data_IF_042206153366
#
_entry.id   IF_042206153366
#
_cell.length_a   1.000
_cell.length_b   1.000
_cell.length_c   1.000
_cell.angle_alpha   90.00
_cell.angle_beta   90.00
_cell.angle_gamma   90.00
#
_symmetry.space_group_name_H-M   'P 1'
#
loop_
_entity.id
_entity.type
_entity.pdbx_description
1 polymer ?
#
# COMPACT_ATOMS: atom_id res chain seq x y z
N UNK A 1 -29.07 10.27 -9.44
CA UNK A 1 -27.63 10.03 -9.30
C UNK A 1 -27.05 11.26 -9.28
N UNK A 2 -25.96 11.22 -7.48
CA UNK A 2 -25.11 11.71 -6.95
C UNK A 2 -23.25 11.05 -7.31
N UNK A 3 -23.26 11.94 -8.08
CA UNK A 3 -21.75 12.09 -7.98
C UNK A 3 -20.80 12.77 -6.72
N UNK A 4 -20.29 11.51 -5.84
CA UNK A 4 -19.55 11.98 -4.77
C UNK A 4 -18.06 11.95 -5.82
N UNK A 5 -17.56 13.08 -5.52
CA UNK A 5 -16.30 13.54 -5.37
C UNK A 5 -15.27 12.66 -4.11
N UNK A 6 -14.84 11.73 -5.02
CA UNK A 6 -13.65 11.80 -4.64
C UNK A 6 -12.34 12.59 -4.08
N UNK A 7 -12.12 12.56 -3.04
CA UNK A 7 -11.18 13.60 -2.48
C UNK A 7 -9.65 13.61 -3.39
N UNK A 8 -9.27 14.98 -3.55
CA UNK A 8 -7.89 14.50 -4.04
C UNK A 8 -6.82 14.48 -3.06
N UNK A 9 -5.83 13.70 -3.06
CA UNK A 9 -5.03 14.02 -2.38
C UNK A 9 -3.88 14.87 -2.95
N UNK A 10 -4.08 16.31 -2.13
CA UNK A 10 -3.36 17.27 -2.57
C UNK A 10 -1.72 17.35 -2.08
N UNK A 11 -1.32 16.30 -1.15
CA UNK A 11 0.26 16.11 -0.38
C UNK A 11 0.54 15.14 0.24
N UNK A 12 1.21 14.13 -0.45
CA UNK A 12 2.17 13.09 0.22
C UNK A 12 3.72 13.27 1.18
N UNK A 13 3.90 13.14 2.39
CA UNK A 13 4.91 13.39 2.75
C UNK A 13 5.43 11.94 3.00
N UNK A 14 6.93 11.71 2.15
CA UNK A 14 7.22 10.06 2.92
C UNK A 14 8.31 11.05 3.54
N UNK A 15 8.62 10.37 5.00
CA UNK A 15 10.50 10.30 5.83
C UNK A 15 10.69 9.17 5.70
N UNK A 16 11.94 8.98 5.93
CA UNK A 16 12.61 8.19 5.97
C UNK A 16 13.37 7.78 7.73
N UNK A 17 13.32 6.86 8.63
CA UNK A 17 14.47 6.89 10.15
C UNK A 17 15.10 5.66 9.93
N UNK A 18 16.36 6.01 10.59
CA UNK A 18 17.08 5.25 10.54
C UNK A 18 16.68 4.05 11.48
N UNK A 19 16.62 2.57 11.14
CA UNK A 19 16.59 1.41 12.08
C UNK A 19 17.35 1.52 13.77
N UNK A 20 18.16 2.18 13.76
CA UNK A 20 18.69 2.28 14.71
C UNK A 20 17.59 3.93 15.89
N UNK A 21 16.79 4.57 15.07
CA UNK A 21 16.34 5.49 15.33
C UNK A 21 15.48 4.93 16.99
N UNK A 22 15.12 5.94 18.03
CA UNK A 22 14.56 5.70 19.20
C UNK A 22 13.29 5.82 18.89
N UNK A 23 12.62 5.79 17.88
CA UNK A 23 11.09 5.63 17.54
C UNK A 23 10.58 4.67 17.53
N UNK A 24 9.42 3.98 18.14
CA UNK A 24 8.61 3.51 17.77
C UNK A 24 7.71 3.37 16.65
N UNK A 25 7.32 2.16 15.84
CA UNK A 25 6.41 2.70 15.18
C UNK A 25 5.30 1.49 15.25
N UNK A 26 3.95 2.10 15.36
CA UNK A 26 2.68 1.19 15.46
C UNK A 26 1.78 1.07 14.43
N UNK A 27 1.80 -0.63 13.92
CA UNK A 27 0.66 -0.66 12.87
C UNK A 27 -0.54 -0.26 13.38
N UNK A 28 -1.21 1.15 12.28
CA UNK A 28 -2.71 1.46 13.21
C UNK A 28 -3.75 0.70 11.88
N UNK A 29 -3.31 0.29 10.56
CA UNK A 29 -4.39 -0.66 10.00
C UNK A 29 -3.90 -1.14 8.97
N UNK A 30 -4.08 -2.53 9.01
CA UNK A 30 -3.83 -3.42 7.80
C UNK A 30 -5.02 -3.56 6.93
N UNK A 31 -4.00 -3.99 5.45
CA UNK A 31 -4.88 -3.95 4.12
C UNK A 31 -6.24 -5.41 4.78
N UNK A 32 -7.34 -4.59 4.29
CA UNK A 32 -8.52 -5.63 4.12
C UNK A 32 -7.77 -7.15 3.24
N UNK A 33 -8.60 -7.90 3.42
CA UNK A 33 -8.74 -9.53 2.40
C UNK A 33 -9.84 -8.71 1.58
N UNK A 34 -9.26 -9.39 0.22
CA UNK A 34 -9.53 -8.95 -1.04
C UNK A 34 -9.33 -8.00 -1.89
N UNK A 35 -8.54 -6.60 -0.87
CA UNK A 35 -8.06 -5.29 -1.01
C UNK A 35 -6.51 -5.93 -2.35
N UNK A 36 -5.80 -5.71 -3.21
CA UNK A 36 -5.28 -5.56 -3.89
C UNK A 36 -4.01 -4.46 -3.92
N UNK A 37 -2.96 -4.92 -3.60
CA UNK A 37 -1.75 -3.94 -3.50
C UNK A 37 -0.67 -4.24 -4.82
N UNK A 38 -0.29 -2.95 -5.03
CA UNK A 38 -0.17 -2.69 -6.35
C UNK A 38 1.41 -1.94 -6.25
N UNK A 39 2.48 -2.89 -6.53
CA UNK A 39 3.71 -2.95 -6.21
C UNK A 39 4.50 -1.88 -8.12
N UNK A 40 5.16 -1.29 -7.54
CA UNK A 40 6.10 -0.65 -9.03
C UNK A 40 6.71 -1.47 -9.65
N UNK A 41 7.68 -2.93 -9.10
CA UNK A 41 8.30 -3.74 -9.70
C UNK A 41 8.16 -5.32 -8.66
N UNK A 42 8.60 -6.03 -9.80
CA UNK A 42 8.93 -7.36 -8.76
C UNK A 42 10.28 -7.06 -7.93
N UNK A 43 10.01 -7.84 -6.66
CA UNK A 43 10.96 -8.46 -5.80
C UNK A 43 10.97 -7.34 -4.50
N UNK A 44 12.32 -8.12 -3.97
CA UNK A 44 12.24 -7.06 -2.16
C UNK A 44 12.33 -5.69 -2.35
N UNK A 45 12.83 -5.18 -3.28
CA UNK A 45 12.59 -3.84 -3.47
C UNK A 45 11.76 -3.29 -4.01
N UNK A 46 10.25 -4.02 -4.22
CA UNK A 46 9.17 -3.69 -4.66
C UNK A 46 8.29 -2.65 -3.53
N UNK A 47 8.16 -1.33 -4.16
CA UNK A 47 7.71 -0.50 -3.49
C UNK A 47 6.03 -0.41 -3.65
N UNK A 48 5.06 -0.94 -2.61
CA UNK A 48 3.42 -0.16 -2.84
C UNK A 48 3.24 1.62 -3.47
N UNK A 49 2.89 1.48 -4.69
CA UNK A 49 2.17 2.34 -4.59
C UNK A 49 1.11 2.80 -4.51
N UNK A 50 0.26 1.70 -4.54
CA UNK A 50 -1.70 2.09 -4.42
C UNK A 50 -1.82 0.39 -3.47
N UNK A 51 -2.80 1.17 -3.07
CA UNK A 51 -4.05 -0.25 -2.35
C UNK A 51 -5.17 0.17 -2.79
N UNK A 52 -5.62 -0.91 -3.50
CA UNK A 52 -7.21 -0.70 -4.48
C UNK A 52 -7.75 -1.32 -3.52
N UNK A 53 -8.94 -1.11 -3.22
CA UNK A 53 -9.94 -1.70 -2.23
C UNK A 53 -10.75 -3.50 -3.39
N UNK A 54 -10.22 -3.71 -4.26
CA UNK A 54 -10.40 -4.51 -5.33
C UNK A 54 -9.64 -4.99 -6.69
N UNK A 55 -9.72 -5.98 -7.34
CA UNK A 55 -8.76 -6.16 -8.36
C UNK A 55 -8.96 -5.40 -9.43
N UNK A 56 -10.56 -4.88 -9.46
CA UNK A 56 -10.99 -3.94 -10.79
C UNK A 56 -10.63 -2.91 -10.67
N UNK A 57 -10.30 -2.37 -9.24
CA UNK A 57 -9.85 -0.74 -9.28
C UNK A 57 -8.82 -0.79 -9.25
N UNK A 58 -7.58 -1.83 -8.64
CA UNK A 58 -6.22 -1.81 -9.30
C UNK A 58 -6.08 -1.80 -10.44
N UNK A 59 -6.59 -2.34 -11.66
CA UNK A 59 -6.72 -2.59 -12.86
C UNK A 59 -6.50 -1.13 -13.24
N UNK A 60 -7.62 -0.68 -12.88
CA UNK A 60 -8.58 0.67 -13.14
C UNK A 60 -7.36 1.65 -12.78
N UNK A 61 -6.71 1.83 -11.90
CA UNK A 61 -5.98 2.48 -11.11
C UNK A 61 -4.76 2.59 -12.12
N UNK A 62 -4.07 1.24 -12.49
CA UNK A 62 -2.78 1.40 -13.30
C UNK A 62 -3.01 1.80 -14.68
N UNK A 63 -4.19 1.67 -15.11
CA UNK A 63 -4.34 2.09 -16.58
C UNK A 63 -4.22 3.38 -17.05
N UNK A 64 -4.22 4.12 -15.61
CA UNK A 64 -3.99 5.76 -16.02
C UNK A 64 -2.70 6.03 -15.48
N UNK A 65 -1.78 5.28 -14.76
CA UNK A 65 -0.55 5.55 -13.86
C UNK A 65 0.12 4.41 -14.88
N UNK A 66 1.49 5.39 -14.60
CA UNK A 66 2.92 4.98 -15.69
C UNK A 66 3.77 3.87 -15.03
N UNK A 67 2.99 2.75 -14.18
CA UNK A 67 4.12 1.87 -13.57
C UNK A 67 4.39 0.53 -14.61
N UNK A 68 5.00 0.30 -15.65
CA UNK A 68 5.49 -0.58 -16.69
C UNK A 68 5.05 -2.28 -16.34
N UNK A 69 6.17 -1.84 -14.81
CA UNK A 69 6.61 -3.35 -14.01
C UNK A 69 5.67 -3.46 -13.17
N UNK A 70 4.30 -2.86 -13.13
CA UNK A 70 4.12 -3.27 -11.89
C UNK A 70 3.22 -4.41 -11.57
N UNK A 71 3.38 -4.80 -10.55
CA UNK A 71 2.78 -6.26 -10.14
C UNK A 71 1.85 -5.96 -9.07
N UNK A 72 0.60 -6.80 -9.41
CA UNK A 72 -0.76 -6.58 -8.40
C UNK A 72 -0.83 -8.04 -7.30
N UNK A 73 -0.78 -7.71 -6.13
CA UNK A 73 -0.55 -8.84 -5.45
C UNK A 73 -2.14 -8.87 -4.39
N UNK A 74 -3.38 -9.29 -4.18
CA UNK A 74 -4.56 -9.42 -3.62
C UNK A 74 -3.70 -9.90 -2.26
N UNK A 75 -4.70 -9.61 -1.43
CA UNK A 75 -4.52 -9.64 0.30
C UNK A 75 -5.51 -11.10 0.21
N UNK A 76 -4.66 -11.88 0.66
CA UNK A 76 -5.72 -13.62 1.11
C UNK A 76 -5.43 -13.82 2.55
N UNK A 77 -6.59 -14.30 3.10
CA UNK A 77 -6.49 -14.86 4.60
C UNK A 77 -5.47 -15.36 5.42
N UNK A 78 -4.66 -16.34 4.09
CA UNK A 78 -3.39 -17.04 4.75
C UNK A 78 -2.34 -15.88 4.85
N UNK A 79 -2.48 -14.81 4.68
CA UNK A 79 -1.30 -14.06 5.17
C UNK A 79 -1.01 -13.56 6.51
N UNK A 80 -1.93 -13.66 7.03
CA UNK A 80 -1.84 -13.51 8.93
C UNK A 80 -1.06 -13.54 9.67
N UNK A 81 0.28 -13.64 9.47
CA UNK A 81 1.61 -13.79 10.21
C UNK A 81 2.85 -13.39 10.29
N UNK A 82 3.10 -12.35 8.63
CA UNK A 82 4.08 -11.76 8.54
C UNK A 82 5.36 -11.36 9.12
N UNK A 83 6.28 -11.74 9.81
CA UNK A 83 6.89 -10.93 11.24
C UNK A 83 7.16 -9.40 10.61
N UNK A 84 6.53 -8.73 11.78
CA UNK A 84 6.83 -7.22 11.71
C UNK A 84 8.18 -7.08 11.39
N UNK A 85 8.66 -6.41 10.07
CA UNK A 85 9.70 -5.97 9.87
C UNK A 85 9.90 -5.64 7.93
N UNK A 86 8.92 -6.63 7.33
CA UNK A 86 9.21 -6.11 5.62
C UNK A 86 7.16 -6.27 5.37
N UNK A 87 6.60 -5.71 5.49
CA UNK A 87 5.45 -5.34 4.77
C UNK A 87 4.51 -4.46 5.08
N UNK A 88 4.34 -3.12 4.31
CA UNK A 88 3.80 -1.89 3.54
C UNK A 88 1.92 -2.35 5.05
N UNK A 89 2.54 -1.23 5.69
CA UNK A 89 0.98 -1.34 6.30
C UNK A 89 1.16 0.20 7.03
N UNK A 90 -0.40 0.96 7.58
CA UNK A 90 -0.25 2.22 7.97
C UNK A 90 0.21 2.59 9.47
N UNK A 91 1.25 3.13 9.39
CA UNK A 91 2.79 3.33 10.74
C UNK A 91 2.44 3.88 10.84
N UNK A 92 2.40 4.85 12.12
CA UNK A 92 2.60 5.93 13.15
C UNK A 92 3.88 5.81 14.19
N UNK A 93 4.62 7.27 13.56
CA UNK A 93 5.78 7.26 14.74
C UNK A 93 4.67 7.74 16.00
N UNK A 94 4.92 7.30 17.27
CA UNK A 94 4.93 8.27 18.38
C UNK A 94 5.43 9.26 18.82
#
# INVERSE_FOLDING_TARGET
MRLRRDGIVVIRVQRTFGVDSALTFKVVEAPAVGSVRNFDRPGDRAELVHLAPDQASAEAWLSVHGYPNAVLCPVTNEEGTATIGEAMIAAKAA
#
